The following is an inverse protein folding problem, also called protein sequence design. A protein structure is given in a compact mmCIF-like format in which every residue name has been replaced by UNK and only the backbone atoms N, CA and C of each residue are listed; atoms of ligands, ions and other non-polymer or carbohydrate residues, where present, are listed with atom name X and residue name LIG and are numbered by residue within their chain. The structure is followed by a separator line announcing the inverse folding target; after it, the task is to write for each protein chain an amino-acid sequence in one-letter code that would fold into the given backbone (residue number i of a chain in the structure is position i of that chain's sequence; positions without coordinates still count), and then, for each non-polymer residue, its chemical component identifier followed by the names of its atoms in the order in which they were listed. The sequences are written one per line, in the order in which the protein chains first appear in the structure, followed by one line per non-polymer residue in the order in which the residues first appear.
data_IF_871243366090
#
_entry.id   IF_871243366090
#
_cell.length_a   1.000
_cell.length_b   1.000
_cell.length_c   1.000
_cell.angle_alpha   90.00
_cell.angle_beta   90.00
_cell.angle_gamma   90.00
#
_symmetry.space_group_name_H-M   'P 1'
#
loop_
_entity.id
_entity.type
_entity.pdbx_description
1 polymer ?
#
# COMPACT_ATOMS: atom_id res chain seq x y z
N UNK A 1 -10.97 15.88 18.02
CA UNK A 1 -10.46 15.53 17.18
C UNK A 1 -10.65 14.62 16.44
N UNK A 2 -11.72 14.66 15.47
CA UNK A 2 -12.25 13.98 14.68
C UNK A 2 -11.54 13.27 14.41
N UNK A 3 -11.88 11.67 13.95
CA UNK A 3 -10.75 10.84 13.20
C UNK A 3 -10.75 10.98 12.09
N UNK A 4 -10.02 11.79 10.94
CA UNK A 4 -9.69 10.97 9.84
C UNK A 4 -9.95 10.10 9.65
N UNK A 5 -11.74 9.57 8.72
CA UNK A 5 -11.76 8.44 8.71
C UNK A 5 -10.55 8.14 7.33
N UNK A 6 -9.51 8.16 7.23
CA UNK A 6 -8.42 8.19 6.32
C UNK A 6 -8.56 7.76 4.75
N UNK A 7 -9.49 8.75 4.01
CA UNK A 7 -10.31 8.12 2.70
C UNK A 7 -8.97 7.42 1.99
N UNK A 8 -8.61 6.55 1.70
CA UNK A 8 -7.81 5.75 0.85
C UNK A 8 -8.65 5.75 -0.79
N UNK A 9 -7.93 6.32 -2.01
CA UNK A 9 -8.33 6.11 -3.33
C UNK A 9 -8.39 4.53 -3.63
N UNK A 10 -9.40 3.69 -3.99
CA UNK A 10 -9.05 2.77 -4.36
C UNK A 10 -10.24 2.45 -5.76
N UNK A 11 -9.85 1.64 -6.87
CA UNK A 11 -10.81 1.47 -8.28
C UNK A 11 -11.80 1.14 -7.41
N UNK A 12 -12.54 1.31 -7.80
CA UNK A 12 -13.73 0.72 -7.23
C UNK A 12 -14.76 -0.88 -8.22
N UNK A 13 -13.78 -0.42 -9.07
CA UNK A 13 -13.34 -1.95 -9.99
C UNK A 13 -12.22 -3.32 -9.46
N UNK A 14 -11.22 -2.65 -8.40
CA UNK A 14 -9.62 -3.42 -7.98
C UNK A 14 -10.60 -4.99 -8.51
N UNK A 15 -11.28 -5.63 -7.76
CA UNK A 15 -11.99 -6.80 -7.99
C UNK A 15 -11.60 -7.55 -9.18
N UNK A 16 -12.05 -6.66 -10.09
CA UNK A 16 -12.13 -7.01 -11.58
C UNK A 16 -10.74 -7.09 -12.57
N UNK A 17 -9.92 -6.57 -11.66
CA UNK A 17 -8.67 -6.76 -12.29
C UNK A 17 -8.48 -7.88 -12.53
N UNK A 18 -7.56 -8.20 -13.71
CA UNK A 18 -7.09 -10.23 -14.36
C UNK A 18 -6.10 -10.30 -13.40
N UNK A 19 -4.69 -9.50 -12.38
CA UNK A 19 -3.93 -9.52 -11.56
C UNK A 19 -4.45 -10.32 -10.40
N UNK A 20 -5.53 -9.37 -9.96
CA UNK A 20 -6.62 -9.36 -8.81
C UNK A 20 -7.41 -10.83 -8.55
N UNK A 21 -7.83 -11.27 -10.13
CA UNK A 21 -8.78 -12.26 -10.49
C UNK A 21 -7.77 -13.89 -10.10
N UNK A 22 -6.40 -13.32 -10.64
CA UNK A 22 -5.47 -14.44 -10.48
C UNK A 22 -5.29 -14.83 -9.26
N UNK A 23 -5.32 -13.74 -8.43
CA UNK A 23 -4.50 -13.44 -6.89
C UNK A 23 -6.07 -14.42 -6.07
N UNK A 24 -7.26 -13.75 -6.21
CA UNK A 24 -7.95 -14.17 -6.15
C UNK A 24 -8.46 -16.11 -6.66
N UNK A 25 -8.24 -16.27 -7.87
CA UNK A 25 -8.51 -18.15 -8.20
C UNK A 25 -7.05 -18.87 -6.98
N UNK A 26 -6.18 -18.62 -7.29
CA UNK A 26 -4.82 -19.00 -6.43
C UNK A 26 -5.40 -19.07 -4.52
N UNK A 27 -5.53 -18.11 -3.60
CA UNK A 27 -5.44 -17.86 -2.94
C UNK A 27 -6.92 -17.57 -1.99
N UNK A 28 -7.85 -18.07 -2.74
CA UNK A 28 -9.25 -17.60 -2.66
C UNK A 28 -9.57 -15.87 -2.21
N UNK A 29 -11.26 -15.81 -1.83
CA UNK A 29 -11.41 -14.29 -1.28
C UNK A 29 -10.65 -13.96 -0.41
N UNK A 30 -9.40 -14.43 0.55
CA UNK A 30 -8.99 -14.26 1.68
C UNK A 30 -7.97 -13.56 0.79
N UNK A 31 -7.33 -14.14 0.71
CA UNK A 31 -5.97 -13.37 -0.88
C UNK A 31 -6.42 -11.94 -1.35
N UNK A 32 -7.57 -11.87 -1.31
CA UNK A 32 -8.14 -10.30 -1.92
C UNK A 32 -8.16 -9.44 -0.45
N UNK A 33 -8.38 -10.13 0.52
CA UNK A 33 -8.25 -9.24 1.97
C UNK A 33 -7.10 -9.11 2.68
N UNK A 34 -6.32 -9.95 2.22
CA UNK A 34 -4.59 -9.63 2.12
C UNK A 34 -4.28 -9.05 1.89
N UNK A 35 -4.03 -8.80 0.22
CA UNK A 35 -3.65 -7.74 0.09
C UNK A 35 -3.91 -6.33 -0.15
N UNK A 36 -5.35 -6.25 0.53
CA UNK A 36 -5.59 -5.02 1.11
C UNK A 36 -4.45 -4.67 2.22
N UNK A 37 -4.94 -5.61 3.10
CA UNK A 37 -4.12 -5.33 4.22
C UNK A 37 -2.48 -4.82 3.83
N UNK A 38 -1.93 -5.38 2.89
CA UNK A 38 -0.59 -4.99 2.56
C UNK A 38 -0.63 -3.89 1.78
N UNK A 39 -1.67 -3.66 1.15
CA UNK A 39 -1.67 -1.56 1.21
C UNK A 39 -1.94 -1.03 1.97
N UNK A 40 -2.32 -0.91 2.65
CA UNK A 40 -2.99 -0.36 4.34
C UNK A 40 -1.37 -0.18 4.56
N UNK A 41 -0.53 -1.19 5.25
CA UNK A 41 0.38 -1.26 5.78
C UNK A 41 1.14 -0.64 4.79
N UNK A 42 1.72 -0.25 3.90
CA UNK A 42 2.18 0.41 2.86
C UNK A 42 2.06 1.71 2.77
N UNK A 43 0.60 1.95 2.94
CA UNK A 43 0.08 3.40 3.09
C UNK A 43 0.65 3.89 4.06
N UNK A 44 0.70 3.24 5.17
CA UNK A 44 1.05 3.81 6.44
C UNK A 44 2.76 4.04 7.02
N UNK A 45 3.64 2.90 6.20
CA UNK A 45 4.82 3.31 6.12
C UNK A 45 5.73 4.23 5.59
N UNK A 46 6.64 5.00 5.73
CA UNK A 46 7.37 5.98 5.44
C UNK A 46 7.97 5.55 4.30
N UNK A 47 7.64 6.58 3.11
CA UNK A 47 7.97 7.19 1.79
C UNK A 47 6.86 5.67 1.41
N UNK A 48 6.16 4.90 1.73
CA UNK A 48 5.17 4.03 1.22
C UNK A 48 5.73 2.55 0.85
N UNK A 49 7.05 2.74 1.65
CA UNK A 49 7.68 1.50 1.42
C UNK A 49 7.82 0.45 2.84
N UNK A 50 7.71 -0.95 2.82
CA UNK A 50 8.00 -1.41 3.67
C UNK A 50 9.28 -2.53 3.57
N UNK A 51 10.61 -2.09 4.58
CA UNK A 51 11.92 -2.42 4.66
C UNK A 51 11.69 -4.14 4.62
N UNK A 52 12.75 -4.41 4.10
CA UNK A 52 12.90 -6.40 4.47
C UNK A 52 13.77 -6.71 5.53
N UNK A 53 13.05 -6.60 6.70
CA UNK A 53 13.65 -6.51 8.19
C UNK A 53 12.75 -7.73 8.92
N UNK A 54 13.52 -8.44 9.67
CA UNK A 54 12.62 -10.11 10.45
C UNK A 54 11.26 -9.24 10.74
N UNK A 55 11.02 -8.07 11.65
CA UNK A 55 10.28 -7.72 12.37
C UNK A 55 9.06 -7.21 11.63
N UNK A 56 9.15 -6.60 10.39
CA UNK A 56 8.44 -6.29 9.09
C UNK A 56 7.64 -7.50 8.94
N UNK A 57 8.34 -8.72 8.29
CA UNK A 57 7.55 -9.84 8.31
C UNK A 57 6.72 -11.18 9.09
N UNK A 58 7.12 -10.40 10.64
CA UNK A 58 6.45 -11.27 11.58
C UNK A 58 4.75 -10.52 11.37
N UNK A 59 5.12 -8.12 11.45
CA UNK A 59 4.10 -8.27 11.50
C UNK A 59 2.91 -7.58 10.27
N UNK A 60 3.75 -8.37 9.01
CA UNK A 60 2.65 -9.00 8.08
C UNK A 60 2.04 -9.96 8.49
N UNK A 61 2.69 -11.36 8.82
CA UNK A 61 2.07 -12.42 9.04
C UNK A 61 1.64 -12.16 10.09
N UNK A 62 1.29 -11.90 10.94
CA UNK A 62 0.23 -11.52 12.23
C UNK A 62 -1.04 -10.01 11.39
N UNK A 63 -1.16 -9.35 10.64
CA UNK A 63 -1.87 -8.60 10.30
C UNK A 63 -2.84 -9.23 9.02
N UNK A 64 -2.21 -10.30 8.37
CA UNK A 64 -2.61 -11.27 7.22
C UNK A 64 -3.04 -12.24 8.29
N UNK A 65 -3.29 -12.89 9.34
CA UNK A 65 -3.43 -14.13 10.33
C UNK A 65 -2.92 -15.30 9.58
N UNK A 66 -1.51 -15.39 9.12
CA UNK A 66 -1.00 -16.55 8.53
C UNK A 66 0.39 -16.47 9.06
N UNK A 67 1.40 -17.75 8.75
CA UNK A 67 2.04 -18.15 9.19
C UNK A 67 3.10 -17.03 8.69
N UNK A 68 5.01 -16.68 9.16
CA UNK A 68 5.43 -15.84 8.31
C UNK A 68 6.11 -16.49 7.03
N UNK A 69 6.18 -17.97 7.28
CA UNK A 69 6.93 -18.54 5.77
C UNK A 69 5.58 -18.19 5.23
N UNK A 70 4.40 -18.48 5.57
CA UNK A 70 2.81 -18.20 4.06
C UNK A 70 2.84 -17.08 3.87
N UNK A 71 3.35 -15.89 4.67
CA UNK A 71 3.30 -14.48 4.31
C UNK A 71 4.60 -14.06 3.11
N UNK A 72 5.41 -14.63 3.54
CA UNK A 72 6.82 -14.54 2.17
C UNK A 72 6.25 -15.40 0.67
N UNK A 73 5.60 -16.21 1.41
CA UNK A 73 5.03 -16.99 0.07
C UNK A 73 4.27 -15.89 -0.75
N UNK A 74 3.36 -15.77 -0.16
CA UNK A 74 2.09 -14.65 -0.77
C UNK A 74 2.60 -13.57 -1.36
N UNK A 75 3.99 -12.56 -0.56
CA UNK A 75 4.45 -11.45 -0.77
C UNK A 75 5.51 -11.81 -2.37
N UNK A 76 5.85 -13.29 -2.06
CA UNK A 76 6.71 -13.79 -3.53
C UNK A 76 5.72 -13.80 -4.49
N UNK A 77 4.38 -14.61 -4.29
CA UNK A 77 3.53 -14.60 -5.50
C UNK A 77 2.50 -13.19 -5.99
N UNK A 78 2.76 -12.33 -5.07
CA UNK A 78 2.20 -11.42 -5.60
C UNK A 78 3.49 -10.45 -6.42
N UNK A 79 4.41 -10.74 -6.51
CA UNK A 79 4.86 -10.24 -6.87
C UNK A 79 5.59 -10.80 -8.70
N UNK A 80 5.93 -12.01 -8.28
CA UNK A 80 6.34 -12.63 -9.72
C UNK A 80 5.55 -13.50 -10.61
N UNK A 81 4.55 -13.54 -9.50
CA UNK A 81 2.95 -14.15 -10.52
C UNK A 81 1.95 -13.55 -10.76
N UNK A 82 1.49 -12.90 -10.00
CA UNK A 82 0.50 -11.17 -10.10
C UNK A 82 1.04 -10.01 -10.44
N UNK A 83 2.20 -9.82 -10.57
CA UNK A 83 2.97 -8.32 -10.51
C UNK A 83 2.19 -7.46 -9.63
N UNK A 84 1.34 -7.20 -8.90
CA UNK A 84 0.94 -6.22 -7.84
C UNK A 84 1.90 -5.62 -7.23
N UNK A 85 2.78 -6.51 -6.86
CA UNK A 85 4.15 -5.37 -6.02
C UNK A 85 5.44 -5.56 -6.68
N UNK A 86 6.09 -4.86 -6.04
CA UNK A 86 7.58 -4.90 -6.65
C UNK A 86 8.56 -4.60 -5.61
N UNK A 87 9.57 -5.47 -5.29
CA UNK A 87 10.68 -5.76 -4.66
C UNK A 87 12.15 -5.54 -5.26
N UNK A 88 12.88 -4.07 -4.17
CA UNK A 88 14.65 -4.47 -4.60
C UNK A 88 14.71 -5.27 -3.00
N UNK A 89 16.70 -5.31 -3.20
CA UNK A 89 17.03 -6.02 -2.16
C UNK A 89 16.82 -5.33 -0.71
N UNK A 90 15.99 -4.24 -1.03
CA UNK A 90 16.06 -3.58 1.18
C UNK A 90 14.46 -3.20 1.03
N UNK A 91 13.64 -3.03 0.07
CA UNK A 91 12.24 -2.79 0.29
C UNK A 91 11.36 -3.32 -0.62
N UNK A 92 10.43 -3.35 -0.19
CA UNK A 92 9.14 -3.65 -0.72
C UNK A 92 8.01 -2.94 -0.77
N UNK A 93 7.30 -2.56 -1.65
CA UNK A 93 6.24 -1.58 -2.42
C UNK A 93 5.54 -1.92 -3.03
N UNK A 94 3.99 -1.19 -3.60
CA UNK A 94 2.95 -1.21 -4.40
C UNK A 94 3.42 -0.03 -5.94
N UNK A 95 3.69 -0.10 -7.23
CA UNK A 95 3.74 0.52 -7.67
C UNK A 95 2.80 1.78 -8.01
N UNK A 96 1.39 1.30 -8.42
CA UNK A 96 0.56 1.84 -8.34
C UNK A 96 0.26 2.28 -6.80
N UNK A 97 0.26 2.14 -5.84
CA UNK A 97 0.01 2.61 -4.43
C UNK A 97 1.15 4.14 -4.64
N UNK A 98 2.51 3.84 -4.71
CA UNK A 98 2.94 5.02 -5.01
C UNK A 98 3.21 5.91 -5.82
N UNK A 99 2.85 5.57 -6.93
CA UNK A 99 2.32 6.56 -7.93
C UNK A 99 1.33 7.55 -7.37
N UNK A 100 0.00 7.39 -6.55
CA UNK A 100 -1.33 7.45 -6.25
C UNK A 100 -0.63 8.20 -4.95
N UNK A 101 -0.15 8.15 -4.23
CA UNK A 101 0.62 8.57 -2.91
C UNK A 101 1.27 9.55 -3.20
N UNK A 102 2.28 9.83 -4.41
CA UNK A 102 3.49 10.83 -4.41
C UNK A 102 2.71 12.82 -5.12
N UNK A 103 1.49 11.69 -6.02
CA UNK A 103 0.38 12.59 -6.82
C UNK A 103 -0.07 12.98 -5.72
N UNK A 104 -0.49 12.83 -4.55
CA UNK A 104 -1.57 13.08 -3.84
C UNK A 104 -0.16 14.25 -2.90
N UNK A 105 0.75 13.36 -2.51
CA UNK A 105 1.43 14.42 -1.61
C UNK A 105 2.12 16.25 -2.44
N UNK A 106 2.39 15.79 -3.68
CA UNK A 106 2.55 17.12 -4.29
C UNK A 106 1.27 17.97 -4.54
N UNK A 107 0.10 17.37 -4.48
CA UNK A 107 -1.26 18.52 -4.16
C UNK A 107 -1.06 19.12 -2.95
N UNK A 108 -0.71 17.87 -1.72
CA UNK A 108 -0.80 18.59 -0.42
C UNK A 108 -0.04 19.89 -0.50
N UNK A 109 1.15 19.67 -0.75
CA UNK A 109 2.95 20.61 -0.51
C UNK A 109 2.03 21.85 -1.46
N UNK A 110 1.91 21.86 -3.00
CA UNK A 110 1.34 23.13 -3.55
C UNK A 110 0.12 23.18 -2.66
N UNK A 111 -0.77 22.68 -1.93
CA UNK A 111 -1.90 23.74 -1.12
C UNK A 111 -1.24 24.41 0.48
N UNK A 112 -0.01 23.54 1.02
CA UNK A 112 0.39 24.19 2.10
C UNK A 112 0.74 25.39 1.59
N UNK A 113 2.09 25.69 0.59
CA UNK A 113 2.39 26.02 -0.03
C UNK A 113 1.67 28.13 -0.62
N UNK A 114 0.15 27.35 -1.12
CA UNK A 114 -0.31 28.60 -1.33
C UNK A 114 -1.09 29.21 -0.38
N UNK A 115 -1.38 28.08 1.10
CA UNK A 115 -1.62 28.63 2.28
C UNK A 115 -0.67 29.53 2.93
N UNK A 116 0.46 29.05 2.76
CA UNK A 116 1.79 29.99 3.78
C UNK A 116 1.76 31.84 2.82
N UNK A 117 1.89 31.89 1.54
CA UNK A 117 1.79 32.78 0.46
C UNK A 117 0.76 33.42 1.03
N UNK A 118 -0.37 32.56 1.09
CA UNK A 118 -1.71 33.52 1.86
C UNK A 118 -1.65 34.33 3.03
N UNK A 119 -0.95 33.64 3.88
CA UNK A 119 -0.97 34.13 4.81
C UNK A 119 0.16 35.58 5.21
N UNK A 120 1.32 35.27 4.41
CA UNK A 120 2.45 36.55 4.70
C UNK A 120 1.68 37.43 3.90
N UNK A 121 1.28 37.32 2.99
CA UNK A 121 -0.09 38.88 1.82
C UNK A 121 -0.54 38.94 2.76
N UNK A 122 -1.13 38.73 4.71
CA UNK A 122 -2.17 39.47 5.26
C UNK A 122 -1.56 40.02 6.25
N UNK A 123 -0.13 39.23 6.49
CA UNK A 123 0.91 40.50 7.38
C UNK A 123 1.74 41.83 6.88
#
# INVERSE_FOLDING_TARGET
MAKDAYYFKHDANARNDPKIKSLINKYGIEGYGRFWVVIEMLREAERYKLENKKYIWEALAEQMKIEVKAARQFIKDCTEEFELFSADDHCFYSVSLLKRMTELDEIREKRREAAFKSWEGRS
#
